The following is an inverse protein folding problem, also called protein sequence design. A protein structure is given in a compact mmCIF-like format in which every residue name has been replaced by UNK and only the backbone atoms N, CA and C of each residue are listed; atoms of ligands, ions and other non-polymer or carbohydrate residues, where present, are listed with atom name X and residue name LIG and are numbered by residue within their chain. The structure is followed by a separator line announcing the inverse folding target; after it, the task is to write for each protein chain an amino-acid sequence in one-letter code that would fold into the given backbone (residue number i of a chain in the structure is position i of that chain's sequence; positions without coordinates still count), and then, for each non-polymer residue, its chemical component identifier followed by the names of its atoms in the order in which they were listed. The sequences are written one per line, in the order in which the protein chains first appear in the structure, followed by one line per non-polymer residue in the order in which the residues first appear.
data_IF_953440282358
#
_entry.id   IF_953440282358
#
_cell.length_a   1.000
_cell.length_b   1.000
_cell.length_c   1.000
_cell.angle_alpha   90.00
_cell.angle_beta   90.00
_cell.angle_gamma   90.00
#
_symmetry.space_group_name_H-M   'P 1'
#
loop_
_entity.id
_entity.type
_entity.pdbx_description
1 polymer ?
#
# COMPACT_ATOMS: atom_id res chain seq x y z
N UNK A 1 34.01 -55.00 -14.33
CA UNK A 1 32.57 -55.65 -13.82
C UNK A 1 32.16 -55.01 -12.25
N UNK A 2 31.41 -54.32 -12.57
CA UNK A 2 31.20 -53.06 -12.83
C UNK A 2 30.33 -51.88 -12.06
N UNK A 3 30.36 -51.04 -12.45
CA UNK A 3 29.81 -49.57 -12.17
C UNK A 3 28.97 -49.22 -10.90
N UNK A 4 29.58 -48.50 -10.29
CA UNK A 4 28.67 -46.99 -10.46
C UNK A 4 27.20 -46.80 -10.48
N UNK A 5 26.24 -46.80 -9.92
CA UNK A 5 25.31 -45.90 -9.41
C UNK A 5 24.72 -45.69 -7.90
N UNK A 6 24.57 -44.30 -7.10
CA UNK A 6 24.01 -43.14 -8.13
C UNK A 6 23.29 -42.99 -6.69
N UNK A 7 23.89 -42.07 -5.98
CA UNK A 7 23.20 -41.20 -4.77
C UNK A 7 23.28 -40.27 -5.83
N UNK A 8 21.44 -40.26 -6.54
CA UNK A 8 20.60 -39.17 -6.82
C UNK A 8 19.13 -39.32 -6.67
N UNK A 9 18.57 -38.87 -7.06
CA UNK A 9 17.09 -38.59 -7.18
C UNK A 9 16.11 -38.50 -5.85
N UNK A 10 15.97 -37.35 -5.43
CA UNK A 10 15.07 -36.02 -6.32
C UNK A 10 14.90 -34.93 -5.17
N UNK A 11 15.94 -34.07 -5.37
CA UNK A 11 15.46 -32.49 -4.71
C UNK A 11 14.48 -32.25 -5.50
N UNK A 12 13.37 -31.64 -4.91
CA UNK A 12 12.88 -31.30 -4.95
C UNK A 12 12.48 -29.72 -5.32
N UNK A 13 13.36 -29.16 -6.22
CA UNK A 13 13.78 -28.12 -7.01
C UNK A 13 12.83 -27.63 -7.38
N UNK A 14 12.18 -26.33 -6.28
CA UNK A 14 10.81 -25.38 -6.45
C UNK A 14 12.09 -24.54 -7.33
N UNK A 15 11.65 -24.79 -8.80
CA UNK A 15 12.14 -24.30 -9.61
C UNK A 15 10.94 -23.04 -10.06
N UNK A 16 11.42 -21.68 -9.33
CA UNK A 16 10.87 -20.42 -9.74
C UNK A 16 10.60 -20.01 -10.93
N UNK A 17 9.80 -20.45 -11.81
CA UNK A 17 9.23 -19.87 -12.59
C UNK A 17 9.42 -18.32 -12.57
N UNK A 18 10.52 -17.64 -12.80
CA UNK A 18 10.63 -16.41 -13.27
C UNK A 18 9.28 -15.74 -13.94
N UNK A 19 8.13 -15.67 -14.21
CA UNK A 19 6.94 -15.40 -14.94
C UNK A 19 7.08 -14.16 -15.36
N UNK A 20 7.23 -14.27 -16.98
CA UNK A 20 8.06 -13.10 -17.89
C UNK A 20 6.88 -11.99 -17.41
N UNK A 21 7.05 -10.75 -17.04
CA UNK A 21 5.30 -9.73 -16.90
C UNK A 21 5.03 -10.18 -18.11
N UNK A 22 3.43 -10.14 -18.02
CA UNK A 22 2.55 -10.15 -19.18
C UNK A 22 2.92 -9.01 -20.51
N UNK A 23 2.47 -9.45 -21.85
CA UNK A 23 2.52 -8.68 -22.60
C UNK A 23 1.69 -7.22 -22.63
N UNK A 24 0.42 -7.43 -21.78
CA UNK A 24 -0.60 -6.54 -21.43
C UNK A 24 -0.08 -5.07 -20.44
N UNK A 25 1.01 -5.11 -19.74
CA UNK A 25 1.68 -4.16 -19.09
C UNK A 25 2.24 -2.99 -20.00
N UNK A 26 2.82 -2.92 -21.02
CA UNK A 26 3.08 -1.80 -22.04
C UNK A 26 1.49 -1.19 -22.42
N UNK A 27 0.43 -1.91 -22.94
CA UNK A 27 -0.93 -1.17 -23.08
C UNK A 27 -1.10 -0.79 -21.81
N UNK A 28 -0.90 -1.00 -20.70
CA UNK A 28 -1.80 -0.96 -19.24
C UNK A 28 -0.72 0.52 -19.32
N UNK A 29 0.39 0.77 -19.02
CA UNK A 29 1.65 1.49 -18.87
C UNK A 29 1.07 3.02 -20.14
N UNK A 30 0.77 2.54 -21.40
CA UNK A 30 -0.05 4.13 -21.87
C UNK A 30 -1.03 4.58 -21.29
N UNK A 31 -2.15 3.82 -21.10
CA UNK A 31 -3.67 4.11 -20.55
C UNK A 31 -3.32 4.45 -19.61
N UNK A 32 -2.45 4.07 -18.36
CA UNK A 32 -1.75 4.93 -17.17
C UNK A 32 -1.61 6.20 -17.11
N UNK A 33 -0.67 6.28 -18.23
CA UNK A 33 0.06 7.83 -18.58
C UNK A 33 -0.78 8.55 -19.24
N UNK A 34 -2.20 8.29 -19.50
CA UNK A 34 -3.16 9.13 -19.83
C UNK A 34 -4.22 9.43 -19.07
N UNK A 35 -4.42 8.58 -17.95
CA UNK A 35 -4.83 8.79 -16.81
C UNK A 35 -4.23 10.01 -15.68
N UNK A 36 -3.04 9.65 -15.44
CA UNK A 36 -2.31 10.25 -14.76
C UNK A 36 -2.19 12.35 -15.54
N UNK A 37 -2.11 12.28 -16.84
CA UNK A 37 -2.42 13.39 -17.24
C UNK A 37 -3.70 13.98 -17.40
N UNK A 38 -4.49 13.57 -16.71
CA UNK A 38 -5.63 13.74 -16.69
C UNK A 38 -6.23 14.04 -14.81
N UNK A 39 -5.33 13.62 -14.13
CA UNK A 39 -5.73 13.67 -12.45
C UNK A 39 -5.37 15.28 -12.68
N UNK A 40 -5.93 15.96 -11.48
CA UNK A 40 -6.07 17.36 -11.45
C UNK A 40 -5.91 17.69 -9.84
N UNK A 41 -5.70 19.01 -9.55
CA UNK A 41 -5.15 19.10 -8.27
C UNK A 41 -6.16 18.35 -6.95
N UNK A 42 -5.60 17.69 -6.07
CA UNK A 42 -6.17 17.06 -5.29
C UNK A 42 -6.64 15.30 -5.61
N UNK A 43 -6.78 15.50 -6.70
CA UNK A 43 -7.11 14.15 -7.01
C UNK A 43 -6.20 12.80 -6.95
N UNK A 44 -6.43 11.73 -6.49
CA UNK A 44 -5.71 10.33 -6.23
C UNK A 44 -6.00 9.68 -7.19
N UNK A 45 -5.29 8.52 -7.55
CA UNK A 45 -5.64 7.28 -8.02
C UNK A 45 -4.73 6.05 -7.27
N UNK A 46 -5.42 5.10 -6.79
CA UNK A 46 -4.77 4.12 -6.16
C UNK A 46 -4.52 2.65 -7.01
N UNK A 47 -3.85 1.92 -7.10
CA UNK A 47 -3.70 0.84 -8.50
C UNK A 47 -3.09 0.11 -6.89
N UNK A 48 -3.93 -1.61 -6.66
CA UNK A 48 -3.66 -2.22 -5.61
C UNK A 48 -3.89 -3.72 -6.12
N UNK A 49 -3.08 -4.36 -5.68
CA UNK A 49 -3.34 -5.89 -5.88
C UNK A 49 -4.40 -6.28 -5.23
N UNK A 50 -5.04 -7.39 -6.03
CA UNK A 50 -6.66 -7.93 -5.50
C UNK A 50 -5.87 -9.08 -4.22
N UNK A 51 -4.83 -8.85 -4.01
CA UNK A 51 -4.64 -10.24 -3.01
C UNK A 51 -3.91 -9.97 -1.82
N UNK A 52 -2.94 -8.77 -1.18
CA UNK A 52 -2.44 -8.39 -0.80
C UNK A 52 -2.13 -6.76 -1.24
N UNK A 53 -2.29 -6.56 0.23
CA UNK A 53 -1.79 -4.51 0.71
C UNK A 53 -0.77 -3.93 0.16
N UNK A 54 -0.43 -4.77 -1.03
CA UNK A 54 0.68 -3.93 -2.13
C UNK A 54 0.15 -3.26 -3.21
N UNK A 55 0.30 -1.40 -3.35
CA UNK A 55 -0.13 -0.50 -3.83
C UNK A 55 1.09 0.60 -4.40
N UNK A 56 0.61 1.72 -5.57
CA UNK A 56 1.13 2.27 -6.00
C UNK A 56 -0.03 3.43 -5.86
N UNK A 57 0.15 4.81 -5.43
CA UNK A 57 -0.77 6.04 -5.34
C UNK A 57 0.07 7.07 -6.05
N UNK A 58 -0.90 7.62 -6.45
CA UNK A 58 -0.67 9.21 -7.04
C UNK A 58 -1.40 9.89 -7.02
N UNK A 59 -0.87 10.83 -6.18
CA UNK A 59 -1.63 12.38 -6.29
C UNK A 59 -1.52 13.57 -7.03
N UNK A 60 -2.12 14.45 -7.80
CA UNK A 60 -1.99 15.25 -8.83
C UNK A 60 -2.15 16.19 -7.49
N UNK A 61 -0.60 17.43 -7.75
CA UNK A 61 -0.54 18.28 -6.92
C UNK A 61 -0.74 20.23 -7.67
N UNK A 62 -1.40 19.68 -8.96
CA UNK A 62 -1.62 20.91 -9.94
C UNK A 62 -0.58 21.54 -10.06
N UNK A 63 0.08 22.83 -9.97
CA UNK A 63 1.22 23.41 -10.65
C UNK A 63 2.51 22.90 -10.01
N UNK A 64 2.08 22.09 -9.00
CA UNK A 64 3.76 21.51 -8.10
C UNK A 64 3.91 20.24 -9.03
N UNK A 65 3.24 19.25 -9.98
CA UNK A 65 3.40 18.34 -10.10
C UNK A 65 2.97 16.92 -10.07
N UNK A 66 2.80 15.94 -9.64
CA UNK A 66 2.58 14.83 -9.21
C UNK A 66 3.70 13.70 -8.07
N UNK A 67 2.62 13.73 -7.23
CA UNK A 67 3.15 12.55 -6.18
C UNK A 67 2.99 11.22 -6.09
N UNK A 68 4.46 10.56 -6.11
CA UNK A 68 3.93 9.04 -6.17
C UNK A 68 4.57 7.80 -5.38
N UNK A 69 3.53 7.36 -4.86
CA UNK A 69 3.76 6.49 -3.62
C UNK A 69 3.74 5.00 -3.52
N UNK A 70 4.26 4.16 -3.02
CA UNK A 70 4.69 2.32 -3.14
C UNK A 70 4.77 2.27 -2.24
N UNK A 71 4.02 0.76 -1.50
CA UNK A 71 3.85 0.70 0.03
C UNK A 71 5.47 0.06 0.96
N UNK A 72 5.46 1.06 1.87
CA UNK A 72 6.45 0.34 2.63
C UNK A 72 5.87 -0.51 4.22
N UNK A 73 7.30 -1.28 4.52
CA UNK A 73 6.67 -2.31 4.67
C UNK A 73 5.79 -2.00 6.48
N UNK A 74 5.86 -1.06 6.99
CA UNK A 74 5.16 -0.66 8.22
C UNK A 74 3.64 -0.69 7.97
N UNK A 75 3.14 -0.91 7.03
CA UNK A 75 1.67 -1.24 6.26
C UNK A 75 1.76 -2.65 6.23
N UNK A 76 2.35 -3.65 5.70
CA UNK A 76 2.35 -4.72 5.19
C UNK A 76 2.42 -5.81 6.54
N UNK A 77 1.20 -6.76 6.34
CA UNK A 77 1.44 -8.22 7.03
C UNK A 77 3.39 -8.81 7.05
N UNK A 78 3.60 -9.35 8.28
CA UNK A 78 5.28 -9.86 8.21
C UNK A 78 5.59 -10.84 7.21
N UNK A 79 4.25 -11.79 6.58
CA UNK A 79 4.69 -12.38 5.44
C UNK A 79 4.25 -11.66 4.30
N UNK A 80 4.03 -10.50 3.83
CA UNK A 80 3.87 -9.65 2.75
C UNK A 80 4.87 -8.65 2.80
N UNK A 81 5.69 -8.43 3.92
CA UNK A 81 6.97 -7.20 4.16
C UNK A 81 7.51 -7.78 2.38
N UNK A 82 8.32 -6.25 2.37
CA UNK A 82 9.22 -5.99 1.18
C UNK A 82 10.20 -6.68 1.68
N UNK A 83 11.33 -7.90 0.88
CA UNK A 83 12.55 -8.21 1.44
C UNK A 83 13.89 -7.30 1.04
N UNK A 84 14.67 -7.56 1.65
CA UNK A 84 16.08 -6.48 1.29
C UNK A 84 16.05 -6.66 -0.25
N UNK A 85 15.83 -7.41 -0.72
CA UNK A 85 16.06 -7.61 -2.39
C UNK A 85 15.26 -6.76 -2.97
N UNK A 86 13.72 -6.57 -3.03
CA UNK A 86 12.89 -5.90 -3.23
C UNK A 86 12.82 -3.91 -2.90
N UNK A 87 13.36 -4.12 -1.47
CA UNK A 87 13.83 -2.68 -1.31
C UNK A 87 14.96 -2.14 -1.93
N UNK A 88 16.07 -3.10 -1.77
CA UNK A 88 17.50 -2.79 -2.92
C UNK A 88 17.03 -2.45 -4.68
N UNK A 89 15.94 -3.14 -4.65
CA UNK A 89 15.33 -2.61 -5.99
C UNK A 89 14.26 -1.43 -6.44
N UNK A 90 14.03 -1.04 -5.02
CA UNK A 90 12.92 0.56 -5.24
C UNK A 90 14.04 1.63 -4.93
N UNK A 91 15.04 1.17 -4.50
CA UNK A 91 16.32 2.26 -4.57
C UNK A 91 16.79 2.34 -5.77
N UNK A 92 17.02 1.33 -5.92
CA UNK A 92 17.59 1.56 -7.89
C UNK A 92 16.97 2.06 -8.75
N UNK A 93 16.22 1.73 -8.95
CA UNK A 93 14.27 2.49 -9.55
C UNK A 93 14.07 3.76 -9.42
N UNK A 94 14.76 4.19 -7.90
CA UNK A 94 15.25 5.68 -7.71
C UNK A 94 13.99 5.94 -6.74
N UNK A 95 12.98 5.22 -6.27
CA UNK A 95 12.61 5.75 -5.01
C UNK A 95 13.30 6.00 -3.76
N UNK A 96 12.66 7.23 -3.10
CA UNK A 96 12.98 7.72 -2.00
C UNK A 96 12.79 6.40 -0.83
N UNK A 97 13.30 6.25 0.32
CA UNK A 97 12.89 5.94 1.23
C UNK A 97 11.85 6.34 2.34
N UNK A 98 10.63 5.08 3.22
CA UNK A 98 10.31 6.32 4.26
C UNK A 98 10.76 7.10 5.22
N UNK A 99 10.61 8.65 5.20
CA UNK A 99 11.36 9.58 6.12
C UNK A 99 10.81 9.42 7.23
N UNK A 100 10.02 8.76 7.56
CA UNK A 100 9.47 8.26 9.20
C UNK A 100 8.47 7.39 9.49
N UNK A 101 8.06 7.53 10.62
CA UNK A 101 7.11 6.24 11.01
C UNK A 101 5.36 6.66 10.77
N UNK A 102 4.32 6.22 10.46
CA UNK A 102 3.12 6.93 10.16
C UNK A 102 2.95 8.00 10.99
N UNK A 103 3.23 8.20 12.55
CA UNK A 103 2.86 9.06 12.67
C UNK A 103 3.85 10.14 13.39
N UNK A 104 4.82 9.88 12.47
CA UNK A 104 6.19 11.25 12.43
C UNK A 104 6.28 11.77 11.18
N UNK A 105 5.66 10.87 10.39
CA UNK A 105 5.25 11.48 8.28
C UNK A 105 3.64 11.51 8.19
N UNK A 106 3.45 12.75 9.03
CA UNK A 106 2.39 13.20 8.65
C UNK A 106 2.46 14.95 8.26
N UNK A 107 1.60 15.17 7.43
CA UNK A 107 2.09 16.49 7.21
C UNK A 107 2.26 17.94 8.20
N UNK A 108 1.88 17.51 9.34
CA UNK A 108 1.81 18.65 10.43
C UNK A 108 3.17 18.49 11.03
N UNK A 109 3.85 17.30 10.63
CA UNK A 109 5.40 16.72 11.19
C UNK A 109 6.32 16.91 10.56
N UNK A 110 6.12 16.46 8.62
CA UNK A 110 6.74 16.39 7.71
C UNK A 110 5.99 16.16 6.82
N UNK A 111 6.10 17.31 6.16
CA UNK A 111 4.86 18.07 4.98
C UNK A 111 5.29 16.93 4.44
N UNK A 112 6.77 17.07 3.52
CA UNK A 112 7.36 16.58 2.36
C UNK A 112 7.39 15.11 2.86
N UNK A 113 7.03 14.33 4.10
CA UNK A 113 7.54 12.97 4.46
C UNK A 113 6.65 12.06 3.64
N UNK A 114 7.05 10.88 4.46
CA UNK A 114 6.21 9.79 3.75
C UNK A 114 6.21 8.29 4.79
N UNK A 115 5.68 7.81 5.04
CA UNK A 115 5.54 6.61 5.75
C UNK A 115 6.35 5.30 4.82
N UNK A 116 5.71 5.57 3.01
CA UNK A 116 6.09 4.53 2.25
C UNK A 116 7.65 5.22 1.37
N UNK A 117 7.48 4.38 0.50
CA UNK A 117 8.43 5.05 -0.61
C UNK A 117 7.72 5.83 -1.41
N UNK A 118 8.73 6.78 -1.68
CA UNK A 118 8.14 7.97 -2.47
C UNK A 118 8.91 8.81 -3.37
N UNK A 119 8.54 9.39 -4.45
CA UNK A 119 8.82 10.15 -5.54
C UNK A 119 7.58 11.68 -5.90
N UNK A 120 8.63 12.60 -5.73
CA UNK A 120 8.10 13.79 -6.39
C UNK A 120 8.59 14.17 -8.17
N UNK A 121 7.47 14.41 -9.06
CA UNK A 121 7.40 14.62 -10.30
C UNK A 121 7.47 16.52 -10.52
N UNK A 122 8.23 17.20 -10.61
CA UNK A 122 7.62 18.64 -10.88
C UNK A 122 7.19 18.71 -12.00
N UNK A 123 6.05 19.87 -12.22
CA UNK A 123 5.63 20.17 -13.10
C UNK A 123 6.47 20.90 -14.33
N UNK A 124 6.23 20.39 -15.62
CA UNK A 124 5.26 19.82 -16.38
C UNK A 124 5.86 18.06 -16.07
N UNK A 125 4.65 17.30 -15.70
CA UNK A 125 4.87 15.70 -15.55
C UNK A 125 5.14 15.02 -16.64
N UNK A 126 6.72 14.18 -16.82
CA UNK A 126 6.58 13.07 -17.62
C UNK A 126 5.62 11.87 -17.70
N UNK A 127 4.46 12.04 -17.46
CA UNK A 127 3.40 10.98 -16.86
C UNK A 127 3.89 9.53 -17.97
N UNK A 128 4.16 9.35 -18.98
CA UNK A 128 4.74 8.48 -19.70
C UNK A 128 6.29 7.77 -18.89
N UNK A 129 6.89 8.45 -18.12
CA UNK A 129 7.85 7.92 -17.43
C UNK A 129 7.63 7.42 -16.09
N UNK A 130 6.39 8.42 -15.43
CA UNK A 130 6.04 8.34 -13.82
C UNK A 130 4.64 7.15 -14.43
N UNK A 131 4.16 6.21 -15.41
CA UNK A 131 3.69 5.09 -15.90
C UNK A 131 4.65 3.90 -15.89
N UNK A 132 5.77 3.99 -16.53
CA UNK A 132 6.99 2.88 -16.55
C UNK A 132 7.48 2.60 -15.27
N UNK A 133 7.59 3.81 -14.96
CA UNK A 133 8.10 3.44 -13.07
C UNK A 133 7.33 2.65 -12.48
N UNK A 134 6.03 3.01 -12.40
CA UNK A 134 4.77 2.50 -11.45
C UNK A 134 5.27 0.79 -12.60
N UNK A 135 4.37 0.78 -13.63
CA UNK A 135 4.67 -0.80 -14.10
C UNK A 135 5.89 -1.59 -13.64
N UNK A 136 7.23 -0.98 -13.48
CA UNK A 136 7.88 -1.91 -12.92
C UNK A 136 8.41 -2.23 -11.65
N UNK A 137 7.74 -1.06 -11.16
CA UNK A 137 7.06 -1.27 -9.72
C UNK A 137 6.38 -2.52 -9.17
N UNK A 138 5.38 -2.47 -9.83
CA UNK A 138 4.17 -3.39 -9.88
C UNK A 138 5.06 -4.47 -10.45
N UNK A 139 4.68 -5.19 -11.64
CA UNK A 139 5.47 -6.25 -11.87
C UNK A 139 6.65 -6.25 -11.83
N UNK A 140 7.78 -5.59 -12.02
CA UNK A 140 9.45 -6.26 -11.68
C UNK A 140 9.78 -6.54 -9.81
N UNK A 141 9.14 -5.35 -9.29
CA UNK A 141 9.57 -5.44 -7.93
C UNK A 141 8.46 -5.99 -7.21
N UNK A 142 7.13 -5.61 -6.98
CA UNK A 142 6.06 -6.19 -6.54
C UNK A 142 5.56 -7.78 -6.85
N UNK A 143 6.46 -7.90 -7.89
CA UNK A 143 6.02 -9.11 -9.11
C UNK A 143 4.73 -9.70 -9.15
N UNK A 144 3.87 -8.72 -9.20
CA UNK A 144 2.23 -8.71 -9.57
C UNK A 144 2.29 -9.58 -11.22
N UNK A 145 2.02 -10.19 -11.46
CA UNK A 145 1.87 -11.16 -13.17
C UNK A 145 1.01 -10.58 -13.86
N UNK A 146 0.08 -10.06 -13.91
CA UNK A 146 -0.72 -9.51 -14.67
C UNK A 146 -1.43 -8.12 -14.65
N UNK A 147 -1.45 -7.35 -15.26
CA UNK A 147 -2.64 -5.93 -14.85
C UNK A 147 -3.79 -6.49 -14.38
N UNK A 148 -4.78 -7.47 -14.84
CA UNK A 148 -5.43 -7.99 -14.70
C UNK A 148 -5.79 -8.42 -12.93
N UNK A 149 -4.70 -8.91 -12.01
CA UNK A 149 -4.84 -8.24 -10.75
C UNK A 149 -5.11 -7.39 -10.03
N UNK A 150 -4.83 -6.35 -10.57
CA UNK A 150 -4.87 -4.92 -10.24
C UNK A 150 -6.30 -4.76 -9.86
N UNK A 151 -6.75 -3.52 -9.26
CA UNK A 151 -7.65 -2.92 -9.09
C UNK A 151 -7.36 -1.72 -8.79
N UNK A 152 -8.27 -0.71 -8.90
CA UNK A 152 -8.18 0.91 -8.65
C UNK A 152 -8.97 1.66 -7.85
N UNK A 153 -8.73 2.52 -7.01
CA UNK A 153 -9.75 3.80 -6.34
C UNK A 153 -8.80 4.79 -6.91
N UNK A 154 -10.10 5.27 -6.76
CA UNK A 154 -10.08 6.84 -7.28
C UNK A 154 -11.03 7.98 -7.14
N UNK A 155 -10.21 8.99 -6.82
CA UNK A 155 -11.42 10.18 -5.69
C UNK A 155 -10.42 11.41 -5.79
N UNK A 156 -11.37 12.60 -5.10
CA UNK A 156 -11.38 13.82 -5.36
C UNK A 156 -10.55 14.21 -3.86
N UNK A 157 -10.19 15.19 -3.17
CA UNK A 157 -10.17 15.69 -1.68
C UNK A 157 -11.27 15.61 -1.04
N UNK A 158 -12.37 15.94 -1.40
CA UNK A 158 -14.31 15.94 -0.69
C UNK A 158 -14.26 13.91 -0.63
N UNK A 159 -13.90 13.18 -1.14
CA UNK A 159 -13.73 12.18 -0.83
C UNK A 159 -15.17 11.42 -2.17
N UNK A 160 -15.24 12.08 -3.23
CA UNK A 160 -15.70 12.20 -4.43
C UNK A 160 -15.42 10.95 -5.53
N UNK A 161 -16.13 10.04 -5.58
CA UNK A 161 -15.33 9.00 -6.33
C UNK A 161 -15.21 9.44 -8.20
N UNK A 162 -13.94 9.07 -8.63
CA UNK A 162 -13.41 9.11 -10.30
C UNK A 162 -13.65 8.67 -10.84
N UNK A 163 -14.29 8.15 -12.13
CA UNK A 163 -14.61 6.91 -12.55
C UNK A 163 -13.60 6.89 -14.33
N UNK A 164 -12.56 6.14 -13.60
CA UNK A 164 -11.62 6.20 -14.96
C UNK A 164 -11.61 4.90 -15.80
N UNK A 165 -12.45 4.72 -16.60
CA UNK A 165 -12.86 3.06 -17.13
C UNK A 165 -11.96 2.80 -18.25
N UNK A 166 -11.16 4.35 -18.90
CA UNK A 166 -9.97 4.15 -19.54
C UNK A 166 -8.96 3.06 -19.32
N UNK A 167 -8.56 2.92 -17.80
CA UNK A 167 -7.66 2.06 -17.31
C UNK A 167 -7.83 0.55 -17.37
N UNK A 168 -9.20 -0.06 -17.28
CA UNK A 168 -9.37 -1.25 -17.74
C UNK A 168 -9.69 -2.20 -16.56
N UNK A 169 -9.48 -1.42 -15.41
CA UNK A 169 -9.16 -2.56 -14.56
C UNK A 169 -11.02 -2.67 -13.61
N UNK A 170 -10.92 -3.30 -12.90
CA UNK A 170 -12.18 -3.25 -11.79
C UNK A 170 -11.71 -2.27 -10.46
N UNK A 171 -12.67 -1.46 -10.20
CA UNK A 171 -12.52 -0.59 -9.44
C UNK A 171 -13.19 -1.41 -8.20
N UNK A 172 -11.93 -0.81 -6.72
CA UNK A 172 -11.83 -1.45 -5.52
C UNK A 172 -13.42 -0.59 -5.01
N UNK A 173 -13.91 -2.19 -4.54
CA UNK A 173 -15.06 -1.38 -3.37
C UNK A 173 -14.31 -1.12 -2.49
N UNK A 174 -14.34 0.15 -2.15
CA UNK A 174 -14.23 1.03 -1.05
C UNK A 174 -14.86 0.61 0.24
N UNK A 175 -14.93 -0.36 1.14
CA UNK A 175 -15.35 -0.54 2.21
C UNK A 175 -16.02 0.87 2.57
N UNK A 176 -17.37 0.89 3.11
CA UNK A 176 -17.80 2.14 3.54
C UNK A 176 -16.76 2.61 4.88
N UNK A 177 -16.43 4.08 4.86
CA UNK A 177 -15.66 4.01 5.77
C UNK A 177 -16.01 3.94 7.08
N UNK A 178 -15.23 2.73 7.72
CA UNK A 178 -15.53 2.13 9.08
C UNK A 178 -15.84 3.75 10.15
N UNK A 179 -17.07 3.64 10.67
CA UNK A 179 -17.50 4.68 11.44
C UNK A 179 -16.60 3.98 12.84
N UNK A 180 -15.05 4.81 12.41
CA UNK A 180 -13.89 4.31 14.01
C UNK A 180 -14.68 4.78 14.98
N UNK A 181 -16.00 5.43 15.43
CA UNK A 181 -16.06 6.04 16.97
C UNK A 181 -16.92 4.40 17.08
N UNK A 182 -18.25 4.48 16.47
CA UNK A 182 -18.58 3.10 16.61
C UNK A 182 -17.77 1.67 16.81
N UNK A 183 -16.97 1.47 15.56
CA UNK A 183 -15.49 0.46 16.23
C UNK A 183 -15.28 0.73 17.66
N UNK A 184 -14.93 1.66 17.88
CA UNK A 184 -14.27 1.79 19.21
C UNK A 184 -15.20 1.85 20.40
N UNK A 185 -16.62 2.58 20.14
CA UNK A 185 -17.39 1.93 21.87
C UNK A 185 -17.95 0.32 21.03
N UNK A 186 -17.46 -0.27 20.15
CA UNK A 186 -17.98 -1.43 20.07
C UNK A 186 -16.72 -2.15 20.57
N UNK A 187 -15.60 -1.78 20.63
CA UNK A 187 -14.59 -2.87 21.42
C UNK A 187 -14.33 -2.64 22.45
N UNK A 188 -14.28 -1.24 22.71
CA UNK A 188 -14.74 -1.07 24.08
C UNK A 188 -15.61 -2.00 25.26
N UNK A 189 -16.82 -2.23 24.31
CA UNK A 189 -18.10 -2.91 25.18
C UNK A 189 -17.70 -4.33 25.34
N UNK A 190 -16.84 -4.97 24.21
CA UNK A 190 -16.64 -6.31 23.78
C UNK A 190 -15.49 -6.66 24.84
N UNK A 191 -14.61 -5.43 25.41
CA UNK A 191 -13.74 -6.14 25.90
C UNK A 191 -13.88 -5.63 27.64
N UNK A 192 -15.32 -5.15 27.88
CA UNK A 192 -15.54 -4.77 29.20
C UNK A 192 -16.38 -6.19 29.43
N UNK A 193 -17.04 -6.55 28.27
CA UNK A 193 -18.07 -7.91 28.70
C UNK A 193 -16.71 -9.24 28.54
N UNK A 194 -15.80 -9.68 27.88
CA UNK A 194 -14.87 -10.27 28.05
C UNK A 194 -14.15 -10.71 29.18
N UNK A 195 -13.67 -9.44 29.58
CA UNK A 195 -12.93 -9.03 30.84
C UNK A 195 -13.70 -9.35 32.18
N UNK A 196 -14.95 -8.56 32.00
CA UNK A 196 -16.09 -8.48 33.45
C UNK A 196 -15.40 -7.32 34.36
N UNK A 197 -14.86 -6.51 33.44
CA UNK A 197 -14.54 -4.86 34.07
C UNK A 197 -15.28 -3.78 33.73
N UNK A 198 -15.83 -3.00 34.32
CA UNK A 198 -16.64 -2.18 33.54
C UNK A 198 -16.53 -1.04 32.89
N UNK A 199 -15.34 -0.60 34.52
CA UNK A 199 -14.40 0.89 34.21
C UNK A 199 -13.17 0.42 33.14
N UNK A 200 -13.31 -0.22 32.39
CA UNK A 200 -12.64 -0.30 31.64
C UNK A 200 -12.40 1.21 30.02
N UNK A 201 -11.66 2.17 30.06
CA UNK A 201 -11.60 3.11 29.36
C UNK A 201 -10.42 3.14 28.23
N UNK A 202 -10.80 3.72 27.49
CA UNK A 202 -9.05 4.66 26.80
C UNK A 202 -8.09 5.47 27.41
N UNK A 203 -7.08 5.14 27.66
CA UNK A 203 -6.13 5.47 27.89
C UNK A 203 -5.77 6.75 27.13
N UNK A 204 -4.84 7.91 27.21
CA UNK A 204 -4.63 8.94 26.32
C UNK A 204 -3.51 8.65 25.29
N UNK A 205 -3.36 7.70 25.14
CA UNK A 205 -2.65 7.11 23.84
C UNK A 205 -3.52 6.02 23.05
N UNK A 206 -4.60 6.07 23.68
CA UNK A 206 -6.10 5.59 23.00
C UNK A 206 -5.86 3.98 23.02
N UNK A 207 -4.94 3.43 23.45
CA UNK A 207 -5.20 1.64 24.56
C UNK A 207 -6.28 1.58 25.63
N UNK A 208 -6.47 0.42 25.31
CA UNK A 208 -7.52 -0.41 26.48
C UNK A 208 -6.39 -1.02 27.21
N UNK A 209 -5.83 -0.76 28.34
CA UNK A 209 -5.16 -1.82 28.95
C UNK A 209 -5.94 -2.63 30.41
N UNK A 210 -5.60 -3.98 29.84
CA UNK A 210 -6.07 -5.27 30.61
C UNK A 210 -4.97 -5.75 31.25
N UNK A 211 -5.40 -5.83 32.72
CA UNK A 211 -4.10 -6.90 33.36
C UNK A 211 -4.34 -8.35 33.63
N UNK A 212 -4.17 -9.07 33.65
CA UNK A 212 -4.39 -10.75 33.50
C UNK A 212 -2.71 -11.47 34.23
N UNK A 213 -3.02 -11.96 35.73
CA UNK A 213 -2.23 -12.43 35.82
C UNK A 213 -0.51 -11.99 36.22
N UNK A 214 -0.52 -10.95 36.12
CA UNK A 214 0.80 -10.02 36.40
C UNK A 214 1.26 -9.46 34.76
N UNK A 215 0.94 -9.96 34.14
CA UNK A 215 0.65 -9.67 32.40
C UNK A 215 -0.28 -8.24 32.20
N UNK A 216 0.35 -7.28 30.98
CA UNK A 216 -1.05 -6.04 30.61
C UNK A 216 -0.78 -6.98 29.50
N UNK A 217 -2.06 -6.37 28.85
CA UNK A 217 -2.09 -6.21 27.19
C UNK A 217 -3.00 -5.17 27.07
N UNK A 218 -2.80 -5.07 25.94
CA UNK A 218 -2.92 -3.49 25.29
C UNK A 218 -3.99 -3.97 23.94
N UNK A 219 -4.63 -3.25 23.76
CA UNK A 219 -6.16 -3.12 22.46
C UNK A 219 -6.08 -1.80 22.19
N UNK A 220 -6.00 -1.60 20.95
CA UNK A 220 -6.34 -0.61 20.34
C UNK A 220 -6.94 -0.68 18.77
N UNK A 221 -7.93 -0.10 18.11
CA UNK A 221 -8.01 0.13 16.72
C UNK A 221 -6.53 0.50 15.88
N UNK A 222 -6.18 -0.32 15.41
CA UNK A 222 -4.97 0.11 14.13
C UNK A 222 -5.86 0.24 13.00
N UNK A 223 -6.01 1.53 13.28
CA UNK A 223 -6.93 2.62 12.33
C UNK A 223 -5.68 3.70 11.47
N UNK A 224 -5.48 2.50 10.12
CA UNK A 224 -4.77 3.00 9.09
C UNK A 224 -4.96 1.87 7.76
N UNK A 225 -5.73 2.06 7.29
CA UNK A 225 -5.83 1.76 5.82
C UNK A 225 -4.70 2.09 5.16
N UNK A 226 -3.88 1.88 4.11
CA UNK A 226 -2.51 2.15 3.60
C UNK A 226 -2.63 3.88 3.62
N UNK A 227 -1.70 4.45 4.51
CA UNK A 227 -2.05 5.63 4.75
C UNK A 227 -2.42 7.03 3.58
N UNK A 228 -4.12 6.82 2.60
CA UNK A 228 -4.00 8.01 2.41
C UNK A 228 -3.31 9.48 3.09
N UNK A 229 -2.46 9.82 2.93
CA UNK A 229 -1.94 11.11 3.77
C UNK A 229 -3.46 11.88 3.71
N UNK A 230 -4.10 11.99 4.87
CA UNK A 230 -5.37 12.81 5.03
C UNK A 230 -5.04 14.09 4.95
N UNK A 231 -4.93 14.62 3.92
CA UNK A 231 -5.06 16.00 3.15
C UNK A 231 -6.43 16.36 3.74
N UNK A 232 -6.47 17.19 4.71
CA UNK A 232 -7.55 18.37 5.30
C UNK A 232 -7.03 19.27 5.40
N UNK A 233 -7.51 21.25 5.49
CA UNK A 233 -6.82 22.28 5.86
C UNK A 233 -6.84 22.64 7.08
#
# INVERSE_FOLDING_TARGET
MEVADMERIEANADSGVQSRPSRDWPVFADRLAAILASLEEDHYLILSDKRSDCYVQFAGQGSFGLRVETTGNVYLAKHEQLSEEEIHLLLEAGWLPPTGEPDAATPENDPDGSPNFHLDYPAPVAHAEVARLAVTTLSGILRIPHPGFLEYGAFDAAGNSLLLTELGLKRAERAAPLDCDALSRQLLTAMREITGIVDLEYDEDGDIAVGYDGLTVFACLLDKPPASASMLP
#
